data_IF_437346085101
#
_entry.id   IF_437346085101
#
_cell.length_a   1.000
_cell.length_b   1.000
_cell.length_c   1.000
_cell.angle_alpha   90.00
_cell.angle_beta   90.00
_cell.angle_gamma   90.00
#
_symmetry.space_group_name_H-M   'P 1'
#
loop_
_entity.id
_entity.type
_entity.pdbx_description
1 polymer ?
#
# COMPACT_ATOMS: atom_id res chain seq x y z
N UNK A 1 -22.00 37.37 2.62
CA UNK A 1 -21.88 36.29 1.49
C UNK A 1 -22.86 35.31 1.48
N UNK A 2 -23.92 34.59 0.74
CA UNK A 2 -25.22 34.46 0.83
C UNK A 2 -25.14 32.76 1.10
N UNK A 3 -26.23 31.88 1.11
CA UNK A 3 -26.19 30.99 1.16
C UNK A 3 -25.71 29.98 -0.35
N UNK A 4 -26.02 30.77 -1.44
CA UNK A 4 -25.52 30.11 -2.50
C UNK A 4 -24.39 29.82 -2.73
N UNK A 5 -23.54 30.63 -2.14
CA UNK A 5 -21.83 30.61 -2.46
C UNK A 5 -20.64 29.97 -1.37
N UNK A 6 -21.46 28.90 -0.70
CA UNK A 6 -20.71 28.07 0.12
C UNK A 6 -21.52 26.40 -0.09
N UNK A 7 -20.56 25.52 -0.05
CA UNK A 7 -21.05 24.35 0.31
C UNK A 7 -20.79 23.73 1.31
N UNK A 8 -21.62 22.40 1.92
CA UNK A 8 -21.15 22.14 3.20
C UNK A 8 -19.64 21.20 3.28
N UNK A 9 -19.19 21.10 4.31
CA UNK A 9 -18.26 20.36 3.80
C UNK A 9 -17.90 18.67 3.48
N UNK A 10 -19.54 18.06 4.06
CA UNK A 10 -19.77 16.38 3.03
C UNK A 10 -19.99 17.09 1.48
N UNK A 11 -20.35 18.01 1.03
CA UNK A 11 -20.57 18.38 -0.30
C UNK A 11 -19.14 18.32 -0.81
N UNK A 12 -18.40 19.39 -0.35
CA UNK A 12 -17.02 19.42 -0.29
C UNK A 12 -15.60 18.21 -0.68
N UNK A 13 -16.03 17.22 0.04
CA UNK A 13 -15.06 16.02 0.41
C UNK A 13 -15.87 14.89 -0.92
N UNK A 14 -17.45 15.24 -1.12
CA UNK A 14 -18.02 13.91 -2.18
C UNK A 14 -16.85 14.34 -3.55
N UNK A 15 -16.56 15.92 -3.79
CA UNK A 15 -16.32 16.44 -4.85
C UNK A 15 -14.71 15.85 -4.91
N UNK A 16 -14.52 16.13 -3.84
CA UNK A 16 -12.51 15.62 -4.10
C UNK A 16 -12.88 13.62 -4.06
N UNK A 17 -13.69 13.17 -3.46
CA UNK A 17 -13.44 11.86 -3.79
C UNK A 17 -13.73 11.75 -5.54
N UNK A 18 -14.74 11.92 -5.81
CA UNK A 18 -15.23 12.27 -7.28
C UNK A 18 -14.05 12.58 -8.26
N UNK A 19 -13.05 13.41 -8.07
CA UNK A 19 -12.10 14.35 -8.22
C UNK A 19 -10.86 12.99 -8.47
N UNK A 20 -10.61 12.73 -7.43
CA UNK A 20 -9.84 11.58 -7.34
C UNK A 20 -10.08 10.22 -7.99
N UNK A 21 -11.23 9.60 -7.35
CA UNK A 21 -11.96 8.52 -8.04
C UNK A 21 -11.45 8.38 -9.85
N UNK A 22 -12.15 9.54 -10.13
CA UNK A 22 -12.17 9.39 -11.19
C UNK A 22 -11.04 10.06 -12.40
N UNK A 23 -9.71 10.34 -11.52
CA UNK A 23 -8.54 11.36 -12.50
C UNK A 23 -8.14 9.60 -12.34
N UNK A 24 -8.13 8.82 -10.80
CA UNK A 24 -7.16 7.70 -11.20
C UNK A 24 -8.21 6.39 -11.38
N UNK A 25 -8.60 6.31 -12.11
CA UNK A 25 -10.00 5.27 -12.06
C UNK A 25 -9.32 4.03 -12.26
N UNK A 26 -8.00 3.63 -12.81
CA UNK A 26 -7.42 2.38 -12.62
C UNK A 26 -6.06 2.39 -11.79
N UNK A 27 -5.92 1.10 -11.50
CA UNK A 27 -4.42 0.92 -10.30
C UNK A 27 -3.37 1.45 -11.29
N UNK A 28 -2.88 1.49 -9.49
CA UNK A 28 -1.26 2.22 -10.51
C UNK A 28 0.19 1.53 -10.19
N UNK A 29 1.16 0.66 -10.40
CA UNK A 29 2.20 -0.02 -10.01
C UNK A 29 2.68 1.47 -9.14
N UNK A 30 2.57 1.24 -8.04
CA UNK A 30 3.67 2.36 -7.28
C UNK A 30 4.95 1.77 -6.01
N UNK A 31 5.94 2.04 -5.94
CA UNK A 31 6.86 1.63 -5.15
C UNK A 31 7.19 2.48 -4.06
N UNK A 32 7.13 1.59 -2.77
CA UNK A 32 7.45 2.37 -1.77
C UNK A 32 7.90 0.98 -0.55
N UNK A 33 8.36 2.03 0.96
CA UNK A 33 8.80 0.81 1.78
C UNK A 33 7.88 0.71 2.90
N UNK A 34 7.50 -0.48 3.02
CA UNK A 34 6.52 -0.48 4.61
C UNK A 34 7.02 -0.10 5.53
N UNK A 35 6.54 0.76 6.59
CA UNK A 35 7.07 1.63 7.43
C UNK A 35 6.26 0.76 8.72
N UNK A 36 4.97 0.23 8.46
CA UNK A 36 4.33 -0.61 9.13
C UNK A 36 3.46 -1.48 8.47
N UNK A 37 3.03 -2.74 9.02
CA UNK A 37 2.03 -3.88 8.53
C UNK A 37 1.70 -3.90 9.73
N UNK A 38 0.15 -4.85 9.04
CA UNK A 38 -0.56 -5.05 10.59
C UNK A 38 -1.76 -5.94 10.41
N UNK A 39 -1.99 -7.30 10.34
CA UNK A 39 -2.91 -8.19 10.21
C UNK A 39 -4.31 -8.18 10.90
N UNK A 40 -5.56 -7.60 10.51
CA UNK A 40 -6.43 -7.41 11.98
C UNK A 40 -6.86 -8.99 11.93
N UNK A 41 -7.58 -9.17 13.05
CA UNK A 41 -8.25 -10.71 13.08
C UNK A 41 -9.37 -11.14 12.16
N UNK A 42 -9.65 -10.25 11.52
CA UNK A 42 -10.60 -10.40 9.97
C UNK A 42 -9.56 -10.65 8.81
N UNK A 43 -8.84 -10.76 9.06
CA UNK A 43 -7.61 -11.25 7.90
C UNK A 43 -7.08 -9.70 6.63
N UNK A 44 -7.61 -8.58 7.35
CA UNK A 44 -7.53 -7.67 6.32
C UNK A 44 -6.01 -7.00 6.53
N UNK A 45 -5.35 -6.96 5.80
CA UNK A 45 -3.67 -6.49 6.04
C UNK A 45 -3.98 -4.66 5.35
N UNK A 46 -3.09 -4.15 7.11
CA UNK A 46 -3.10 -2.87 7.39
C UNK A 46 -1.67 -2.30 6.87
N UNK A 47 -1.36 -1.39 5.98
CA UNK A 47 -0.32 -0.87 6.17
C UNK A 47 -0.27 0.20 5.84
N UNK A 48 1.19 0.73 6.16
CA UNK A 48 1.75 2.09 6.19
C UNK A 48 2.10 2.86 5.02
N UNK A 49 2.65 3.15 4.33
CA UNK A 49 3.94 3.32 2.99
C UNK A 49 4.63 4.11 3.29
N UNK A 50 5.79 4.39 2.94
CA UNK A 50 6.50 5.74 3.06
C UNK A 50 7.36 5.56 1.68
N UNK A 51 7.80 6.90 1.35
CA UNK A 51 9.14 7.23 0.38
C UNK A 51 9.91 7.83 0.76
N UNK A 52 11.20 7.40 1.15
CA UNK A 52 12.43 8.16 2.18
C UNK A 52 12.98 9.02 1.23
N UNK A 53 13.33 9.95 1.40
CA UNK A 53 14.19 11.22 0.53
C UNK A 53 15.50 11.38 1.51
N UNK A 54 16.78 11.75 0.60
CA UNK A 54 17.86 12.01 1.11
C UNK A 54 18.73 11.16 2.47
N UNK A 55 19.55 11.59 3.22
CA UNK A 55 20.28 10.77 4.01
C UNK A 55 19.94 10.97 5.26
N UNK A 56 18.72 11.50 5.48
CA UNK A 56 18.28 11.38 7.12
C UNK A 56 16.81 10.75 7.16
N UNK A 57 16.63 9.72 6.38
CA UNK A 57 15.59 9.13 6.27
C UNK A 57 14.06 9.30 6.90
N UNK A 58 13.88 10.77 6.08
CA UNK A 58 13.31 11.33 6.75
C UNK A 58 11.88 11.39 5.85
N UNK A 59 10.50 10.70 5.58
CA UNK A 59 9.82 10.72 4.97
C UNK A 59 9.36 11.87 3.75
N UNK A 60 9.10 11.68 2.39
CA UNK A 60 8.77 12.50 2.02
C UNK A 60 7.91 12.27 1.08
N UNK A 61 6.98 11.02 1.52
CA UNK A 61 5.87 11.10 1.29
C UNK A 61 5.28 9.39 2.01
N UNK A 62 3.77 9.67 2.37
CA UNK A 62 3.22 8.75 3.30
C UNK A 62 1.88 8.44 2.53
N UNK A 63 1.66 7.21 2.83
CA UNK A 63 -0.13 6.78 2.46
C UNK A 63 -0.40 5.47 3.22
N UNK A 64 -1.18 5.37 3.75
CA UNK A 64 -2.14 4.59 4.34
C UNK A 64 -2.62 3.56 3.01
N UNK A 65 -2.36 2.06 3.49
CA UNK A 65 -2.78 1.04 1.94
C UNK A 65 -3.27 -0.35 3.34
N UNK A 66 -4.37 -0.87 2.12
CA UNK A 66 -4.94 -2.06 2.60
C UNK A 66 -5.13 -3.08 2.00
N UNK A 67 -4.79 -4.64 2.24
CA UNK A 67 -4.73 -5.74 1.52
C UNK A 67 -6.07 -6.10 2.01
N UNK A 68 -6.94 -6.43 1.10
CA UNK A 68 -8.42 -6.65 1.92
C UNK A 68 -8.03 -8.73 1.91
N UNK A 69 -8.81 -9.53 2.82
CA UNK A 69 -8.33 -10.80 3.24
C UNK A 69 -8.73 -11.86 2.12
N UNK A 70 -9.87 -11.19 0.82
CA UNK A 70 -9.52 -11.82 -0.07
C UNK A 70 -8.13 -11.95 -1.08
N UNK A 71 -7.60 -11.17 -0.83
CA UNK A 71 -6.36 -11.33 -1.36
C UNK A 71 -5.15 -11.23 -0.38
N UNK A 72 -5.40 -10.67 0.23
CA UNK A 72 -3.79 -11.21 1.63
C UNK A 72 -3.03 -12.61 1.03
N UNK A 73 -3.66 -13.50 1.47
CA UNK A 73 -3.06 -14.94 1.64
C UNK A 73 -2.43 -15.15 0.08
N UNK A 74 -3.06 -14.99 -0.77
CA UNK A 74 -2.60 -15.15 -2.25
C UNK A 74 -1.46 -13.99 -2.27
N UNK A 75 -1.58 -12.76 -1.98
CA UNK A 75 -0.13 -12.20 -2.35
C UNK A 75 0.89 -12.35 -1.79
N UNK A 76 0.40 -12.25 0.30
CA UNK A 76 1.83 -13.00 0.97
C UNK A 76 2.47 -13.89 0.61
N UNK A 77 1.52 -15.07 0.57
CA UNK A 77 2.11 -16.38 0.28
C UNK A 77 3.49 -16.50 -1.25
N UNK A 78 3.13 -15.24 -2.02
CA UNK A 78 3.68 -15.57 -3.07
C UNK A 78 4.63 -15.00 -3.06
N UNK A 79 4.92 -13.81 -2.30
CA UNK A 79 5.74 -12.67 -2.23
C UNK A 79 6.50 -14.18 -1.50
N UNK A 80 6.49 -14.27 -0.42
CA UNK A 80 7.48 -15.16 0.63
C UNK A 80 7.82 -15.68 -0.31
N UNK A 81 7.44 -16.62 -1.32
CA UNK A 81 7.62 -18.34 -2.09
C UNK A 81 8.69 -17.39 -2.73
N UNK A 82 8.33 -16.12 -3.47
CA UNK A 82 9.39 -15.54 -4.74
C UNK A 82 10.90 -15.06 -4.07
N UNK A 83 10.75 -14.21 -2.36
CA UNK A 83 11.68 -13.18 -2.48
C UNK A 83 12.55 -14.04 -1.14
N UNK A 84 11.77 -15.48 -0.73
CA UNK A 84 12.19 -15.71 1.29
C UNK A 84 11.94 -14.75 1.98
N UNK A 85 11.01 -13.82 2.49
CA UNK A 85 11.20 -12.96 2.91
C UNK A 85 9.07 -12.81 3.02
N UNK A 86 9.46 -12.57 4.38
CA UNK A 86 7.60 -12.19 4.65
C UNK A 86 7.39 -10.60 4.38
N UNK A 87 6.49 -10.45 4.11
CA UNK A 87 6.20 -9.01 3.73
C UNK A 87 6.46 -8.08 5.17
N UNK A 88 7.11 -7.37 5.71
CA UNK A 88 7.70 -6.83 6.68
C UNK A 88 7.85 -5.24 6.84
N UNK A 89 7.92 -4.50 8.04
CA UNK A 89 8.28 -3.39 8.44
C UNK A 89 10.33 -3.19 7.56
N UNK A 90 10.25 -2.29 6.79
CA UNK A 90 11.62 -2.05 6.34
C UNK A 90 11.79 -2.68 4.38
N UNK A 91 10.67 -2.95 4.14
CA UNK A 91 10.77 -3.72 2.89
C UNK A 91 9.91 -3.05 1.92
N UNK A 92 10.70 -2.70 0.69
CA UNK A 92 10.73 -2.09 -0.29
C UNK A 92 10.03 -2.85 -0.87
N UNK A 93 8.63 -2.20 -1.61
CA UNK A 93 7.83 -3.24 -2.54
C UNK A 93 6.93 -2.61 -3.76
N UNK A 94 6.96 -3.21 -4.79
CA UNK A 94 6.13 -2.52 -5.75
C UNK A 94 4.75 -3.07 -5.90
N UNK A 95 3.59 -2.50 -5.74
CA UNK A 95 2.50 -2.81 -5.38
C UNK A 95 1.27 -1.78 -6.27
N UNK A 96 0.77 -3.16 -6.98
CA UNK A 96 -0.43 -2.25 -7.81
C UNK A 96 -1.63 -2.10 -7.09
N UNK A 97 -1.58 -0.54 -6.94
CA UNK A 97 -2.52 0.11 -5.91
C UNK A 97 -3.63 0.44 -6.50
N UNK A 98 -5.35 0.60 -6.27
CA UNK A 98 -6.43 1.68 -6.67
C UNK A 98 -6.35 2.56 -5.95
N UNK A 99 -6.52 3.94 -5.89
CA UNK A 99 -6.38 5.84 -4.93
C UNK A 99 -7.71 5.03 -4.51
N UNK A 100 -7.72 5.36 -3.46
CA UNK A 100 -9.37 4.98 -3.06
C UNK A 100 -9.67 7.04 -2.05
N UNK A 101 -10.55 7.17 -1.83
CA UNK A 101 -10.84 8.53 -0.69
C UNK A 101 -12.05 8.14 0.02
N UNK A 102 -12.24 8.58 1.24
CA UNK A 102 -13.21 8.31 2.03
C UNK A 102 -13.51 9.83 3.07
N UNK A 103 -14.62 9.88 2.54
CA UNK A 103 -15.55 11.50 3.21
C UNK A 103 -14.76 11.66 4.73
N UNK A 104 -14.79 10.12 5.82
CA UNK A 104 -14.18 10.66 6.63
C UNK A 104 -12.81 10.44 7.24
N UNK A 105 -12.02 9.51 6.29
CA UNK A 105 -10.77 9.23 6.68
C UNK A 105 -9.72 9.55 5.62
N UNK A 106 -10.00 10.28 4.40
CA UNK A 106 -9.22 10.51 3.28
C UNK A 106 -8.44 9.76 2.47
N UNK A 107 -7.73 10.06 1.85
CA UNK A 107 -7.12 8.93 1.18
C UNK A 107 -6.35 7.83 1.42
N UNK A 108 -6.46 7.09 0.97
CA UNK A 108 -6.06 5.42 0.90
C UNK A 108 -5.72 4.73 -0.36
N UNK A 109 -5.07 3.58 0.03
CA UNK A 109 -4.56 2.58 -1.67
C UNK A 109 -5.19 1.18 -0.92
N UNK A 110 -5.95 0.81 -1.98
CA UNK A 110 -6.00 -0.51 -1.92
C UNK A 110 -5.17 -1.12 -2.66
N UNK A 111 -4.06 -2.08 -2.37
CA UNK A 111 -3.36 -2.87 -2.78
C UNK A 111 -3.91 -4.32 -3.28
N UNK A 112 -3.86 -4.37 -5.09
CA UNK A 112 -4.48 -5.39 -5.51
C UNK A 112 -3.52 -6.54 -5.83
N UNK A 113 -2.28 -6.00 -5.77
CA UNK A 113 -1.05 -6.89 -6.39
C UNK A 113 0.08 -6.75 -5.62
N UNK A 114 1.46 -7.46 -5.44
CA UNK A 114 2.85 -6.91 -5.20
C UNK A 114 3.49 -8.11 -6.29
N UNK A 115 4.59 -7.08 -6.70
CA UNK A 115 5.39 -7.92 -7.48
C UNK A 115 6.69 -7.83 -6.79
N UNK A 116 6.98 -9.53 -6.55
CA UNK A 116 7.79 -9.75 -6.27
C UNK A 116 9.57 -9.90 -6.54
N UNK A 117 8.81 -9.53 -7.82
CA UNK A 117 10.63 -9.15 -8.48
C UNK A 117 11.37 -8.16 -8.23
N UNK A 118 10.09 -7.14 -7.97
CA UNK A 118 10.96 -5.69 -7.19
C UNK A 118 11.81 -5.70 -6.27
N UNK A 119 11.56 -6.86 -5.50
CA UNK A 119 12.08 -6.61 -4.06
C UNK A 119 13.29 -7.19 -4.03
N UNK A 120 14.45 -7.12 -3.59
CA UNK A 120 15.55 -8.27 -3.74
C UNK A 120 15.28 -9.56 -2.97
N UNK A 121 15.46 -10.21 -3.34
CA UNK A 121 15.70 -11.77 -2.76
C UNK A 121 16.58 -11.83 -1.36
N UNK A 122 16.17 -12.64 -0.53
CA UNK A 122 17.02 -13.01 0.66
C UNK A 122 17.71 -13.86 0.73
N UNK A 123 19.20 -13.78 0.62
CA UNK A 123 20.58 -14.00 0.53
C UNK A 123 20.36 -15.46 1.49
N UNK A 124 20.09 -14.94 2.56
CA UNK A 124 20.40 -15.94 3.73
C UNK A 124 19.32 -17.03 3.46
N UNK A 125 17.79 -16.71 2.92
CA UNK A 125 17.00 -17.79 2.95
C UNK A 125 17.59 -19.03 1.82
N UNK A 126 17.72 -18.30 0.66
CA UNK A 126 18.05 -18.83 -0.43
C UNK A 126 19.73 -19.66 -0.28
N UNK A 127 20.43 -19.09 0.64
CA UNK A 127 21.26 -20.03 0.72
C UNK A 127 21.42 -21.29 1.79
N UNK A 128 20.60 -21.17 2.36
CA UNK A 128 19.81 -21.91 3.96
C UNK A 128 19.04 -23.21 3.03
N UNK A 129 18.42 -22.68 1.90
CA UNK A 129 17.61 -23.78 0.71
C UNK A 129 18.55 -24.52 -0.11
N UNK A 130 19.55 -23.74 -0.76
CA UNK A 130 20.37 -24.37 -1.69
C UNK A 130 21.03 -25.13 -0.64
N UNK A 131 21.28 -25.20 0.49
CA UNK A 131 22.58 -26.41 1.36
C UNK A 131 21.54 -27.48 2.03
N UNK A 132 20.10 -26.68 2.10
CA UNK A 132 19.75 -27.94 2.58
C UNK A 132 19.18 -29.00 1.77
N UNK A 133 19.52 -28.89 0.63
CA UNK A 133 19.30 -29.91 -0.46
C UNK A 133 19.98 -31.13 -0.74
#
# INVERSE_FOLDING_TARGET
>A
MTESQHITLRELQRRVKSALEGQFALPLWVSAEISEIKVNYSGHCYLELVEKGGDNGVPTAQARAVVWRSNYPRIAGYFEAETGQRLAAGIKILAKALVTYHELYGFSLQITDIDPSYTPVSYTHLRAHETGA
#
